data_IF_461599259297
#
_entry.id   IF_461599259297
#
_cell.length_a   1.000
_cell.length_b   1.000
_cell.length_c   1.000
_cell.angle_alpha   90.00
_cell.angle_beta   90.00
_cell.angle_gamma   90.00
#
_symmetry.space_group_name_H-M   'P 1'
#
loop_
_entity.id
_entity.type
_entity.pdbx_description
1 polymer ?
#
# COMPACT_ATOMS: atom_id res chain seq x y z
N UNK A 1 -12.54 -8.61 22.33
CA UNK A 1 -13.25 -8.95 20.82
C UNK A 1 -14.42 -9.95 21.38
N UNK A 2 -14.63 -11.30 22.00
CA UNK A 2 -15.85 -11.54 21.80
C UNK A 2 -17.04 -11.74 22.76
N UNK A 3 -16.54 -10.51 23.73
CA UNK A 3 -17.48 -9.97 24.11
C UNK A 3 -18.17 -8.59 23.53
N UNK A 4 -17.56 -7.98 22.73
CA UNK A 4 -18.03 -7.19 21.76
C UNK A 4 -18.93 -7.74 20.62
N UNK A 5 -18.53 -8.87 20.07
CA UNK A 5 -19.48 -9.33 18.80
C UNK A 5 -20.44 -9.83 19.83
N UNK A 6 -20.38 -10.41 21.02
CA UNK A 6 -21.54 -11.14 21.44
C UNK A 6 -22.28 -9.93 21.47
N UNK A 7 -22.26 -8.64 21.98
CA UNK A 7 -22.84 -7.57 22.44
C UNK A 7 -23.66 -7.25 21.00
N UNK A 8 -22.68 -6.79 19.80
CA UNK A 8 -22.92 -6.66 18.69
C UNK A 8 -24.19 -7.51 18.29
N UNK A 9 -24.27 -8.92 18.45
CA UNK A 9 -25.40 -9.54 17.78
C UNK A 9 -26.60 -10.10 18.73
N UNK A 10 -26.71 -9.51 20.04
CA UNK A 10 -27.68 -9.86 20.88
C UNK A 10 -28.02 -8.75 21.88
N UNK A 11 -27.27 -8.13 21.87
CA UNK A 11 -27.51 -6.21 22.55
C UNK A 11 -28.76 -5.44 22.01
N UNK A 12 -29.17 -5.76 21.03
CA UNK A 12 -29.97 -5.22 20.69
C UNK A 12 -29.92 -3.62 20.19
N UNK A 13 -28.22 -3.45 19.81
CA UNK A 13 -27.74 -2.25 18.77
C UNK A 13 -28.11 -2.20 17.77
N UNK A 14 -28.56 -0.64 17.08
CA UNK A 14 -28.79 -0.01 16.29
C UNK A 14 -27.46 0.72 15.38
N UNK A 15 -26.62 0.03 14.54
CA UNK A 15 -25.58 0.62 14.11
C UNK A 15 -26.17 1.64 13.06
N UNK A 16 -25.39 2.99 12.79
CA UNK A 16 -25.50 4.00 11.25
C UNK A 16 -24.31 3.71 10.87
N UNK A 17 -23.83 2.70 9.89
CA UNK A 17 -22.64 2.59 9.44
C UNK A 17 -22.49 3.88 8.26
N UNK A 18 -21.25 4.57 7.38
CA UNK A 18 -20.61 5.71 6.72
C UNK A 18 -21.12 5.09 5.23
N UNK A 19 -20.99 3.50 5.20
CA UNK A 19 -21.10 2.82 3.64
C UNK A 19 -22.18 3.14 3.37
N UNK A 20 -22.17 3.71 1.90
CA UNK A 20 -22.67 4.15 0.70
C UNK A 20 -23.15 3.01 -0.08
N UNK A 21 -24.15 2.50 0.00
CA UNK A 21 -24.33 1.18 -0.36
C UNK A 21 -24.14 1.42 -2.06
N UNK A 22 -24.33 2.49 -2.39
CA UNK A 22 -24.19 2.42 -4.41
C UNK A 22 -22.84 2.15 -4.78
N UNK A 23 -22.22 3.09 -3.96
CA UNK A 23 -20.63 2.82 -3.88
C UNK A 23 -20.06 1.39 -3.70
N UNK A 24 -20.20 1.12 -2.71
CA UNK A 24 -20.04 -0.63 -1.72
C UNK A 24 -20.84 -1.84 -2.65
N UNK A 25 -21.68 -1.73 -3.52
CA UNK A 25 -22.12 -2.36 -4.50
C UNK A 25 -21.29 -2.36 -5.98
N UNK A 26 -21.14 -1.19 -6.31
CA UNK A 26 -20.38 -0.81 -7.49
C UNK A 26 -18.85 -1.24 -6.69
N UNK A 27 -18.26 -1.00 -6.03
CA UNK A 27 -17.10 -1.55 -5.46
C UNK A 27 -17.18 -3.30 -5.37
N UNK A 28 -17.94 -3.72 -5.09
CA UNK A 28 -18.48 -5.33 -5.22
C UNK A 28 -18.45 -5.63 -6.73
N UNK A 29 -19.22 -5.41 -7.32
CA UNK A 29 -18.88 -6.32 -8.57
C UNK A 29 -18.04 -5.44 -9.62
N UNK A 30 -17.13 -4.49 -9.40
CA UNK A 30 -15.78 -4.28 -10.05
C UNK A 30 -14.51 -5.73 -9.77
N UNK A 31 -14.60 -6.40 -7.90
CA UNK A 31 -13.99 -6.61 -7.62
C UNK A 31 -14.51 -8.40 -7.26
N UNK A 32 -15.84 -8.73 -7.63
CA UNK A 32 -15.85 -9.96 -8.14
C UNK A 32 -15.62 -10.82 -9.26
N UNK A 33 -15.39 -9.99 -10.59
CA UNK A 33 -14.85 -10.20 -11.89
C UNK A 33 -13.67 -10.82 -11.57
N UNK A 34 -13.05 -11.76 -11.36
CA UNK A 34 -11.76 -12.51 -11.79
C UNK A 34 -11.64 -13.13 -12.85
N UNK A 35 -11.80 -13.55 -13.59
CA UNK A 35 -11.61 -14.03 -14.88
C UNK A 35 -10.73 -13.10 -15.52
N UNK A 36 -10.74 -13.83 -17.27
CA UNK A 36 -9.97 -13.06 -18.28
C UNK A 36 -10.92 -11.69 -18.21
N UNK A 37 -12.09 -11.38 -18.52
CA UNK A 37 -12.11 -10.10 -18.67
C UNK A 37 -12.67 -9.55 -17.04
N UNK A 38 -11.91 -10.00 -15.73
CA UNK A 38 -11.99 -9.11 -14.70
C UNK A 38 -10.87 -8.12 -14.69
N UNK A 39 -10.84 -7.21 -13.62
CA UNK A 39 -9.69 -5.93 -13.58
C UNK A 39 -8.22 -6.73 -13.26
N UNK A 40 -8.25 -7.98 -12.34
CA UNK A 40 -7.42 -8.49 -11.90
C UNK A 40 -6.90 -9.87 -12.70
N UNK A 41 -6.29 -10.33 -13.51
CA UNK A 41 -5.36 -11.67 -13.39
C UNK A 41 -5.11 -12.69 -12.00
N UNK A 42 -5.73 -13.68 -12.52
CA UNK A 42 -5.57 -14.70 -11.60
C UNK A 42 -4.28 -15.39 -11.91
N UNK A 43 -3.35 -14.05 -11.03
CA UNK A 43 -1.84 -15.33 -11.10
C UNK A 43 -1.84 -16.12 -10.23
N UNK A 44 -1.64 -17.78 -10.67
CA UNK A 44 -1.42 -18.61 -9.67
C UNK A 44 0.29 -19.36 -9.30
N UNK A 45 0.25 -19.48 -8.35
CA UNK A 45 1.45 -20.02 -8.15
C UNK A 45 1.36 -20.93 -7.08
N UNK A 46 2.01 -22.02 -6.75
CA UNK A 46 1.85 -23.12 -5.70
C UNK A 46 3.16 -22.52 -4.83
N UNK A 47 2.63 -23.42 -3.67
CA UNK A 47 2.59 -22.39 -1.84
C UNK A 47 3.09 -24.36 -1.10
N UNK A 48 4.22 -24.24 -0.85
CA UNK A 48 4.23 -25.62 0.06
C UNK A 48 4.00 -25.02 1.79
N UNK A 49 3.38 -25.64 2.02
CA UNK A 49 2.72 -25.70 3.61
C UNK A 49 3.08 -26.84 3.93
N UNK A 50 4.45 -26.63 5.10
CA UNK A 50 4.72 -27.76 5.87
C UNK A 50 4.09 -27.55 7.26
N UNK A 51 4.12 -29.11 7.49
CA UNK A 51 3.28 -29.30 8.89
C UNK A 51 4.03 -29.40 10.06
N UNK A 52 5.22 -29.17 9.60
CA UNK A 52 6.04 -29.80 10.83
C UNK A 52 6.16 -30.91 11.09
N UNK A 53 5.64 -32.01 10.93
CA UNK A 53 5.21 -33.49 11.20
C UNK A 53 6.60 -34.34 10.20
N UNK A 54 7.46 -35.13 11.33
CA UNK A 54 8.40 -35.79 9.99
C UNK A 54 7.42 -36.73 8.42
N UNK A 55 7.94 -36.61 8.12
CA UNK A 55 8.04 -37.41 7.13
C UNK A 55 8.10 -38.72 6.74
N UNK A 56 7.63 -39.23 7.22
CA UNK A 56 7.56 -41.10 6.85
C UNK A 56 7.20 -41.74 5.65
N UNK A 57 7.40 -42.71 4.63
CA UNK A 57 6.60 -42.71 3.74
C UNK A 57 5.56 -44.11 4.28
N UNK A 58 5.40 -44.63 5.18
CA UNK A 58 4.82 -45.15 5.52
C UNK A 58 3.37 -44.92 6.14
N UNK A 59 3.76 -43.21 6.46
CA UNK A 59 2.64 -42.78 6.63
C UNK A 59 1.74 -41.78 5.71
N UNK A 60 1.65 -42.51 4.49
CA UNK A 60 1.26 -42.83 2.67
C UNK A 60 -0.03 -42.30 3.43
N UNK A 61 -0.85 -41.77 2.84
CA UNK A 61 -1.63 -40.89 3.22
C UNK A 61 -2.73 -41.11 2.28
N UNK A 62 -4.07 -41.19 2.42
CA UNK A 62 -5.71 -40.71 1.45
C UNK A 62 -5.54 -39.58 1.83
N UNK A 63 -6.43 -39.26 0.86
CA UNK A 63 -7.69 -38.10 0.70
C UNK A 63 -8.92 -38.24 1.32
N UNK A 64 -9.63 -37.68 2.03
CA UNK A 64 -11.08 -37.67 2.62
C UNK A 64 -12.29 -37.00 1.45
N UNK A 65 -13.42 -37.51 1.12
CA UNK A 65 -14.18 -37.30 0.18
C UNK A 65 -14.28 -35.60 0.22
N UNK A 66 -13.80 -34.82 1.41
CA UNK A 66 -13.73 -33.67 1.57
C UNK A 66 -12.31 -32.62 1.06
N UNK A 67 -11.55 -33.91 0.44
CA UNK A 67 -10.09 -33.42 0.48
C UNK A 67 -9.08 -32.70 1.43
N UNK A 68 -9.60 -33.71 2.28
CA UNK A 68 -8.64 -33.41 3.95
C UNK A 68 -7.35 -34.68 3.87
N UNK A 69 -6.38 -34.45 3.81
CA UNK A 69 -5.28 -35.47 4.02
C UNK A 69 -5.53 -35.78 5.40
N UNK A 70 -5.82 -37.83 5.17
CA UNK A 70 -5.74 -38.55 6.16
C UNK A 70 -4.64 -39.03 6.59
N UNK A 71 -4.10 -39.46 7.96
CA UNK A 71 -2.99 -40.40 7.82
C UNK A 71 -3.41 -41.97 7.68
N UNK A 72 -2.23 -43.06 8.02
CA UNK A 72 -2.50 -44.20 8.04
C UNK A 72 -4.05 -44.90 8.87
N UNK A 73 -4.90 -44.22 9.35
CA UNK A 73 -5.79 -44.19 10.40
C UNK A 73 -6.51 -44.19 9.92
N UNK A 74 -6.61 -43.37 8.83
CA UNK A 74 -7.82 -42.33 8.55
C UNK A 74 -8.13 -41.17 9.41
N UNK A 75 -7.14 -40.57 9.60
CA UNK A 75 -7.07 -39.29 10.89
C UNK A 75 -6.82 -37.98 9.79
N UNK A 76 -7.42 -36.74 9.70
CA UNK A 76 -7.56 -35.78 9.43
C UNK A 76 -5.75 -35.59 10.01
N UNK A 77 -4.68 -34.98 8.61
CA UNK A 77 -3.47 -34.18 9.69
C UNK A 77 -3.44 -32.89 9.08
N UNK A 78 -3.36 -32.27 11.00
CA UNK A 78 -3.34 -31.03 10.77
C UNK A 78 -1.72 -30.74 11.50
N UNK A 79 -1.41 -29.31 11.25
CA UNK A 79 -0.29 -28.31 11.69
C UNK A 79 -0.36 -28.52 12.79
N UNK A 80 1.13 -28.64 13.45
CA UNK A 80 1.57 -28.50 15.04
C UNK A 80 0.15 -27.87 16.22
N UNK A 81 -0.49 -26.68 15.81
CA UNK A 81 -1.18 -25.93 16.11
C UNK A 81 -2.67 -26.26 15.88
N UNK A 82 -2.87 -27.61 15.67
CA UNK A 82 -3.85 -28.39 15.30
C UNK A 82 -5.53 -27.73 14.48
N UNK A 83 -4.63 -26.62 13.85
CA UNK A 83 -5.08 -26.31 12.40
C UNK A 83 -5.19 -26.61 11.18
N UNK A 84 -6.23 -27.80 10.41
CA UNK A 84 -5.96 -28.49 9.60
C UNK A 84 -5.26 -27.61 8.59
N UNK A 85 -4.62 -28.29 7.46
CA UNK A 85 -3.74 -28.13 6.86
C UNK A 85 -4.70 -27.89 4.94
N UNK A 86 -5.51 -27.54 4.68
CA UNK A 86 -6.66 -27.41 3.93
C UNK A 86 -7.40 -26.04 2.46
N UNK A 87 -7.15 -26.27 2.05
CA UNK A 87 -7.68 -24.53 1.10
C UNK A 87 -8.66 -24.11 1.43
N UNK A 88 -8.88 -22.93 1.58
CA UNK A 88 -10.09 -22.67 1.72
C UNK A 88 -11.06 -21.85 0.53
N UNK A 89 -10.40 -22.06 -1.10
CA UNK A 89 -10.74 -21.95 -1.94
C UNK A 89 -10.64 -23.27 -3.15
N UNK A 90 -10.87 -24.31 -2.55
CA UNK A 90 -11.40 -25.51 -3.16
C UNK A 90 -10.10 -25.62 -4.08
N UNK A 91 -9.02 -25.44 -4.23
CA UNK A 91 -7.69 -25.48 -5.06
C UNK A 91 -7.45 -27.06 -4.35
N UNK A 92 -6.71 -27.80 -5.34
CA UNK A 92 -6.36 -29.62 -4.98
C UNK A 92 -5.14 -29.20 -4.24
N UNK A 93 -5.22 -29.80 -3.07
CA UNK A 93 -4.10 -29.63 -1.96
C UNK A 93 -3.04 -31.12 -2.60
N UNK A 94 -1.49 -31.11 -3.21
CA UNK A 94 -0.67 -31.69 -3.17
C UNK A 94 0.38 -32.38 -2.18
N UNK A 95 0.48 -33.24 -2.19
CA UNK A 95 1.31 -33.91 -0.91
C UNK A 95 2.47 -34.14 -1.06
N UNK A 96 4.02 -34.44 -0.17
CA UNK A 96 5.28 -34.51 -0.67
C UNK A 96 5.99 -34.39 0.93
N UNK A 97 7.31 -35.00 0.47
CA UNK A 97 8.12 -34.42 1.56
C UNK A 97 8.70 -33.34 1.46
N UNK A 98 9.09 -32.33 2.39
CA UNK A 98 9.70 -30.80 2.25
C UNK A 98 11.54 -30.71 1.35
N UNK A 99 11.58 -30.03 0.65
CA UNK A 99 12.55 -29.85 -0.15
C UNK A 99 13.93 -29.79 0.30
N UNK A 100 13.77 -29.38 1.38
CA UNK A 100 15.02 -29.33 2.48
C UNK A 100 14.56 -30.26 4.23
N UNK A 101 15.50 -30.64 4.76
CA UNK A 101 15.53 -31.59 5.90
C UNK A 101 15.45 -30.46 6.87
N UNK A 102 14.71 -30.03 8.12
CA UNK A 102 14.56 -29.49 9.17
C UNK A 102 16.15 -29.31 9.63
N UNK A 103 16.43 -28.95 10.70
CA UNK A 103 17.59 -28.40 11.45
C UNK A 103 17.63 -30.20 12.02
N UNK A 104 16.96 -30.58 12.64
CA UNK A 104 17.66 -32.07 13.35
C UNK A 104 17.40 -33.22 11.31
N UNK A 105 17.75 -32.75 10.67
CA UNK A 105 18.29 -33.47 9.60
C UNK A 105 17.01 -34.20 8.98
N UNK A 106 15.69 -34.37 9.07
CA UNK A 106 14.65 -34.60 8.99
C UNK A 106 13.69 -33.79 7.80
N UNK A 107 13.15 -34.71 7.15
CA UNK A 107 12.22 -34.42 6.12
C UNK A 107 10.78 -34.65 6.51
N UNK A 108 10.09 -32.97 6.40
CA UNK A 108 8.65 -33.37 6.84
C UNK A 108 7.42 -33.34 5.75
N UNK A 109 6.48 -33.88 6.21
CA UNK A 109 5.50 -33.63 5.53
C UNK A 109 4.94 -32.16 5.32
N UNK A 110 4.85 -31.90 3.82
CA UNK A 110 4.27 -30.58 3.30
C UNK A 110 3.11 -31.22 2.66
N UNK A 111 2.62 -30.08 2.29
CA UNK A 111 1.47 -29.71 1.28
C UNK A 111 1.48 -28.73 0.42
N UNK A 112 1.15 -28.79 -0.97
CA UNK A 112 1.73 -27.67 -2.08
C UNK A 112 0.09 -27.58 -2.35
N UNK A 113 -0.62 -26.35 -2.14
CA UNK A 113 -1.16 -25.54 -2.61
C UNK A 113 -1.40 -24.25 -3.58
N UNK A 114 -2.19 -24.12 -4.26
CA UNK A 114 -2.52 -23.71 -5.22
C UNK A 114 -2.60 -21.68 -4.77
N UNK A 115 -1.87 -20.54 -4.33
CA UNK A 115 -2.88 -19.29 -4.05
C UNK A 115 -2.55 -18.57 -5.14
N UNK A 116 -3.47 -17.66 -5.47
CA UNK A 116 -3.76 -16.83 -6.19
C UNK A 116 -3.30 -15.09 -5.96
N UNK A 117 -3.17 -14.20 -7.01
CA UNK A 117 -3.23 -12.50 -6.59
C UNK A 117 -4.47 -12.43 -5.76
N UNK A 118 -4.12 -11.50 -5.09
CA UNK A 118 -5.70 -11.05 -4.06
C UNK A 118 -5.65 -9.32 -4.07
N UNK A 119 -6.51 -8.61 -4.55
CA UNK A 119 -6.53 -7.01 -4.10
C UNK A 119 -7.59 -6.57 -3.12
N UNK A 120 -7.12 -5.41 -3.06
CA UNK A 120 -8.10 -4.41 -1.73
C UNK A 120 -8.47 -3.27 -2.11
N UNK A 121 -9.71 -2.78 -1.79
CA UNK A 121 -9.75 -1.63 -2.22
C UNK A 121 -10.75 -0.78 -1.04
N UNK A 122 -10.51 0.60 -1.35
CA UNK A 122 -11.14 1.49 0.03
C UNK A 122 -11.57 2.53 -0.26
N UNK A 123 -12.68 3.17 -0.25
CA UNK A 123 -12.90 4.83 -0.69
C UNK A 123 -13.32 5.25 0.34
N UNK A 124 -13.33 6.29 0.22
CA UNK A 124 -13.53 7.13 1.57
C UNK A 124 -13.97 8.61 1.16
N UNK A 125 -15.16 10.02 1.71
CA UNK A 125 -15.02 11.19 1.34
C UNK A 125 -13.74 12.00 2.44
N UNK A 126 -14.05 13.24 2.24
CA UNK A 126 -13.22 14.04 3.09
C UNK A 126 -13.26 14.05 4.59
N UNK A 127 -14.71 14.08 5.15
CA UNK A 127 -15.03 13.93 6.33
C UNK A 127 -14.37 12.70 7.39
N UNK A 128 -13.75 11.83 6.71
CA UNK A 128 -13.10 10.59 6.76
C UNK A 128 -14.18 9.37 7.14
N UNK A 129 -15.21 9.11 6.77
CA UNK A 129 -16.36 8.03 6.57
C UNK A 129 -15.78 7.12 5.41
N UNK A 130 -15.36 5.99 5.45
CA UNK A 130 -15.34 4.65 4.88
C UNK A 130 -16.82 4.85 4.14
N UNK A 131 -16.88 4.49 2.87
CA UNK A 131 -18.06 4.89 2.11
C UNK A 131 -17.91 3.52 1.73
N UNK A 132 -17.11 2.64 0.84
CA UNK A 132 -17.00 1.41 0.39
C UNK A 132 -15.51 0.48 0.96
N UNK A 133 -15.68 -0.56 0.49
CA UNK A 133 -13.96 -1.37 0.94
C UNK A 133 -14.79 -2.83 0.49
N UNK A 134 -13.70 -3.55 -0.05
CA UNK A 134 -13.47 -4.81 -0.23
C UNK A 134 -12.23 -5.23 -0.41
N UNK A 135 -12.05 -6.48 0.40
CA UNK A 135 -10.99 -7.08 1.38
C UNK A 135 -10.30 -8.00 -0.10
N UNK A 136 -11.13 -8.48 -0.86
CA UNK A 136 -10.51 -9.48 -1.99
C UNK A 136 -11.51 -9.72 -3.07
N UNK A 137 -10.38 -10.12 -3.89
CA UNK A 137 -10.80 -10.59 -5.60
C UNK A 137 -11.94 -11.79 -5.27
N UNK A 138 -12.92 -11.68 -6.52
CA UNK A 138 -13.96 -12.64 -6.29
C UNK A 138 -15.33 -12.58 -5.64
N UNK A 139 -15.88 -13.87 -5.81
CA UNK A 139 -17.27 -13.73 -4.78
C UNK A 139 -16.85 -14.06 -3.35
N UNK A 140 -17.19 -13.54 -2.54
CA UNK A 140 -17.46 -13.51 -1.20
C UNK A 140 -18.08 -14.83 -0.77
N UNK A 141 -17.64 -15.65 -0.29
CA UNK A 141 -18.22 -17.24 -0.04
C UNK A 141 -18.22 -17.12 1.36
N UNK A 142 -17.76 -16.54 2.10
CA UNK A 142 -17.70 -16.82 4.15
C UNK A 142 -17.65 -15.59 4.61
N UNK A 143 -18.66 -15.17 5.24
CA UNK A 143 -18.99 -14.38 6.58
C UNK A 143 -17.33 -14.64 7.41
N UNK A 144 -16.85 -13.30 7.95
CA UNK A 144 -15.81 -12.86 8.55
C UNK A 144 -14.65 -13.57 7.89
N UNK A 145 -14.51 -13.61 6.81
CA UNK A 145 -13.53 -13.86 5.33
C UNK A 145 -12.37 -12.24 5.87
N UNK A 146 -10.78 -12.61 5.95
CA UNK A 146 -9.80 -11.75 5.71
C UNK A 146 -10.55 -10.28 4.72
N UNK A 147 -10.25 -8.92 5.95
CA UNK A 147 -10.76 -8.14 5.05
C UNK A 147 -9.14 -7.33 4.96
N UNK A 148 -8.46 -7.39 3.91
CA UNK A 148 -7.48 -6.83 4.00
C UNK A 148 -7.77 -5.19 3.25
N UNK A 149 -8.53 -4.78 3.12
CA UNK A 149 -8.65 -3.38 3.20
C UNK A 149 -8.43 -2.84 4.30
N UNK A 150 -8.95 -3.34 5.61
CA UNK A 150 -8.62 -2.78 6.82
C UNK A 150 -7.74 -3.34 7.79
N UNK A 151 -7.17 -4.82 7.27
CA UNK A 151 -6.97 -5.81 8.89
C UNK A 151 -5.41 -6.42 8.29
N UNK A 152 -5.39 -5.69 7.03
CA UNK A 152 -3.74 -6.45 6.38
C UNK A 152 -2.72 -5.49 5.92
N UNK A 153 -1.89 -4.76 6.54
CA UNK A 153 -0.89 -3.96 6.46
C UNK A 153 0.18 -4.72 5.40
N UNK A 154 0.50 -3.89 4.33
CA UNK A 154 1.22 -4.18 3.23
C UNK A 154 2.17 -2.89 3.20
N UNK A 155 3.60 -3.14 2.60
CA UNK A 155 4.27 -2.20 2.03
C UNK A 155 3.83 -1.64 1.02
N UNK A 156 3.68 -0.20 1.04
CA UNK A 156 2.83 1.04 0.05
C UNK A 156 4.16 1.58 -1.00
N UNK A 157 5.51 1.27 -1.14
CA UNK A 157 5.76 1.43 -2.00
C UNK A 157 6.09 2.88 -2.27
N UNK A 158 6.13 3.63 -2.82
CA UNK A 158 6.29 4.52 -3.97
C UNK A 158 5.14 5.46 -3.44
N UNK A 159 3.90 5.38 -3.31
CA UNK A 159 2.65 5.75 -2.44
C UNK A 159 3.18 6.28 -1.00
N UNK A 160 4.05 6.04 -0.59
CA UNK A 160 4.76 7.17 0.93
C UNK A 160 5.39 8.13 0.62
N UNK A 161 5.83 8.62 -0.84
CA UNK A 161 6.57 9.75 -1.15
C UNK A 161 5.89 10.69 -1.15
N UNK A 162 4.37 11.30 -1.38
CA UNK A 162 3.93 12.21 -1.51
C UNK A 162 3.91 12.46 0.35
N UNK A 163 2.86 11.88 0.74
CA UNK A 163 3.14 11.60 2.45
C UNK A 163 4.13 12.09 3.42
N UNK A 164 5.06 11.70 3.23
CA UNK A 164 6.18 12.21 4.04
C UNK A 164 6.65 13.61 3.12
N UNK A 165 7.61 12.84 2.76
CA UNK A 165 8.68 13.93 2.00
C UNK A 165 8.33 14.99 1.26
N UNK A 166 7.57 15.08 0.44
CA UNK A 166 7.07 16.25 -0.30
C UNK A 166 6.20 16.89 0.41
N UNK A 167 5.19 16.07 1.37
CA UNK A 167 4.02 17.10 1.78
C UNK A 167 5.14 18.21 2.83
N UNK A 168 5.77 17.66 3.71
CA UNK A 168 6.38 17.63 4.50
C UNK A 168 7.81 19.01 4.11
N UNK A 169 8.41 18.39 3.26
CA UNK A 169 9.02 19.57 2.22
C UNK A 169 8.31 21.02 1.77
N UNK A 170 7.48 20.77 1.62
CA UNK A 170 6.46 21.97 0.83
C UNK A 170 6.36 22.86 2.26
N UNK A 171 5.73 22.12 3.47
CA UNK A 171 4.92 22.67 4.83
C UNK A 171 6.25 23.10 5.31
N UNK A 172 7.25 23.09 5.18
CA UNK A 172 8.23 23.96 6.14
C UNK A 172 9.40 24.63 4.94
N UNK A 173 8.35 24.39 4.02
CA UNK A 173 9.72 25.60 2.88
C UNK A 173 11.10 25.05 2.35
N UNK A 174 11.25 23.88 2.65
CA UNK A 174 12.85 23.03 2.26
C UNK A 174 12.99 23.06 0.58
N UNK A 175 11.19 23.19 -0.01
CA UNK A 175 10.84 22.53 -1.65
C UNK A 175 10.01 23.60 -1.71
N UNK A 176 9.37 23.24 -3.20
CA UNK A 176 8.40 24.14 -3.36
C UNK A 176 7.95 23.72 -5.51
N UNK A 177 7.00 23.70 -5.62
CA UNK A 177 6.61 23.13 -6.65
C UNK A 177 7.65 22.79 -7.95
N UNK A 178 8.23 24.00 -8.02
CA UNK A 178 9.33 24.15 -9.07
C UNK A 178 11.17 24.11 -9.02
N UNK A 179 10.80 24.05 -7.46
CA UNK A 179 12.02 23.47 -6.89
C UNK A 179 13.11 22.39 -7.88
N UNK A 180 14.31 22.53 -8.07
CA UNK A 180 15.19 21.76 -8.80
C UNK A 180 16.27 20.93 -7.72
N UNK A 181 16.13 19.57 -8.15
CA UNK A 181 17.27 18.50 -6.91
C UNK A 181 17.87 18.12 -8.03
N UNK A 182 19.11 17.21 -7.65
CA UNK A 182 19.64 16.43 -8.69
C UNK A 182 18.79 15.49 -8.56
N UNK A 183 18.62 14.61 -9.68
CA UNK A 183 18.42 12.97 -9.84
C UNK A 183 19.64 12.05 -9.75
N UNK A 184 19.82 12.28 -8.37
CA UNK A 184 21.13 11.15 -8.12
C UNK A 184 21.37 10.93 -6.47
N UNK A 185 21.81 9.70 -6.75
CA UNK A 185 21.77 8.66 -5.35
C UNK A 185 22.23 9.89 -4.17
N UNK A 186 21.47 9.95 -2.74
CA UNK A 186 22.14 10.23 -1.70
C UNK A 186 23.60 9.52 -1.22
N UNK A 187 23.44 8.68 -1.47
CA UNK A 187 24.81 7.53 -1.31
C UNK A 187 24.97 7.29 -2.28
N UNK A 188 26.62 7.15 -2.69
CA UNK A 188 27.66 6.84 -3.43
C UNK A 188 28.23 5.49 -3.35
N UNK A 189 28.76 4.69 -4.18
CA UNK A 189 29.21 3.65 -3.76
C UNK A 189 30.53 4.18 -2.77
N UNK A 190 31.22 4.84 -3.15
CA UNK A 190 32.09 5.60 -2.40
C UNK A 190 32.14 5.80 -0.62
N UNK A 191 31.10 5.71 -0.83
CA UNK A 191 30.14 6.81 0.64
C UNK A 191 29.90 5.48 1.46
N UNK A 192 30.51 3.89 1.60
CA UNK A 192 30.18 3.00 2.38
C UNK A 192 29.57 3.02 2.90
N UNK A 193 28.28 3.58 2.79
CA UNK A 193 26.85 3.86 3.56
C UNK A 193 25.93 2.60 3.22
N UNK A 194 25.68 1.99 2.20
CA UNK A 194 24.72 1.31 1.78
C UNK A 194 25.21 -0.27 1.06
N UNK A 195 25.36 -1.06 2.03
CA UNK A 195 25.65 -2.46 2.02
C UNK A 195 24.49 -3.36 0.93
N UNK A 196 25.26 -3.76 -0.36
CA UNK A 196 24.63 -4.72 -0.78
C UNK A 196 24.18 -6.05 -0.47
N UNK A 197 23.94 -6.00 0.49
CA UNK A 197 23.28 -7.34 1.48
C UNK A 197 23.32 -8.69 0.46
N UNK A 198 22.40 -8.40 -0.77
CA UNK A 198 22.43 -9.90 -1.91
C UNK A 198 23.41 -9.65 -2.58
N UNK A 199 24.27 -9.31 -2.74
CA UNK A 199 25.55 -9.42 -3.49
C UNK A 199 26.61 -10.37 -2.06
N UNK A 200 26.69 -9.62 -0.87
CA UNK A 200 27.03 -10.44 0.33
C UNK A 200 26.94 -11.60 0.63
N UNK A 201 25.39 -11.77 0.55
CA UNK A 201 24.82 -13.44 0.90
C UNK A 201 25.76 -14.58 -0.21
N UNK A 202 25.19 -14.12 -1.78
CA UNK A 202 25.95 -14.72 -2.68
C UNK A 202 27.64 -15.06 -2.55
N UNK A 203 27.98 -13.90 -1.41
CA UNK A 203 29.66 -14.31 -1.52
C UNK A 203 29.74 -15.27 0.26
N UNK A 204 28.51 -14.95 0.82
CA UNK A 204 29.01 -15.74 2.31
C UNK A 204 29.13 -14.74 2.92
N UNK A 205 29.24 -13.16 2.97
CA UNK A 205 29.31 -12.48 3.70
C UNK A 205 28.90 -11.99 5.01
N UNK A 206 29.36 -10.86 6.15
CA UNK A 206 28.64 -10.97 6.34
C UNK A 206 27.74 -9.61 6.13
N UNK A 207 26.50 -9.63 6.89
CA UNK A 207 25.65 -8.45 6.37
C UNK A 207 25.75 -7.09 7.25
N UNK A 208 26.47 -7.28 8.20
CA UNK A 208 27.16 -6.27 8.76
C UNK A 208 27.89 -5.19 8.48
N UNK A 209 27.58 -3.56 7.66
CA UNK A 209 28.29 -2.51 7.50
C UNK A 209 29.51 -2.47 8.14
N UNK A 210 29.12 -2.41 9.42
CA UNK A 210 30.98 -2.11 10.10
C UNK A 210 31.40 -3.54 9.97
N UNK A 211 31.52 -4.59 9.38
CA UNK A 211 32.26 -5.99 9.22
C UNK A 211 33.39 -5.05 8.98
N UNK A 212 34.75 -5.12 9.14
CA UNK A 212 36.16 -5.00 8.81
C UNK A 212 36.26 -5.93 7.07
N UNK A 213 35.90 -7.00 6.97
CA UNK A 213 36.13 -7.69 5.55
C UNK A 213 34.95 -6.69 4.43
N UNK A 214 33.81 -6.32 4.97
CA UNK A 214 33.21 -5.63 4.39
C UNK A 214 33.74 -4.01 4.37
N UNK A 215 33.92 -3.32 5.05
CA UNK A 215 35.28 -1.93 4.94
C UNK A 215 36.34 -2.11 3.87
N UNK A 216 36.74 -3.44 3.92
CA UNK A 216 38.29 -3.49 2.67
C UNK A 216 37.72 -3.51 1.55
N UNK A 217 36.37 -3.37 1.09
CA UNK A 217 36.32 -3.86 -0.38
C UNK A 217 35.10 -2.94 -0.73
N UNK A 218 35.17 -2.40 -1.84
CA UNK A 218 34.33 -1.51 -2.44
C UNK A 218 33.69 -2.17 -3.24
N UNK A 219 33.70 -3.55 -4.10
CA UNK A 219 32.29 -3.73 -4.56
C UNK A 219 31.59 -4.65 -3.78
N UNK A 220 30.87 -4.86 -2.67
CA UNK A 220 29.94 -4.84 -2.20
C UNK A 220 29.33 -3.60 -1.45
N UNK A 221 29.77 -2.39 -2.37
CA UNK A 221 28.50 -1.38 -1.73
C UNK A 221 27.61 -0.88 -2.63
N UNK A 222 27.03 -0.16 -2.84
CA UNK A 222 25.88 0.43 -3.41
C UNK A 222 25.31 1.72 -3.59
N UNK A 223 25.55 2.36 -4.42
CA UNK A 223 24.89 3.72 -4.60
C UNK A 223 23.08 3.37 -4.13
N UNK A 224 22.71 4.35 -3.43
CA UNK A 224 21.03 4.23 -3.10
C UNK A 224 20.84 5.57 -2.56
N UNK A 225 19.25 5.91 -3.04
CA UNK A 225 18.85 4.81 -3.84
C UNK A 225 19.05 5.16 -5.06
N UNK A 226 18.34 3.93 -5.88
CA UNK A 226 18.54 4.11 -7.74
C UNK A 226 17.14 4.43 -7.89
N UNK A 227 16.61 4.90 -9.25
CA UNK A 227 14.99 4.65 -9.72
C UNK A 227 14.86 3.45 -10.09
N UNK A 228 13.89 3.43 -11.14
CA UNK A 228 13.41 2.43 -11.65
C UNK A 228 14.36 1.93 -12.57
N UNK A 229 14.83 2.57 -13.56
CA UNK A 229 15.26 2.97 -14.61
C UNK A 229 17.13 3.50 -14.28
N UNK A 230 17.83 3.03 -13.39
CA UNK A 230 18.78 3.14 -12.83
C UNK A 230 19.53 3.78 -11.66
N UNK A 231 20.68 4.86 -11.47
CA UNK A 231 21.07 5.29 -10.32
C UNK A 231 20.79 6.89 -10.49
N UNK A 232 20.21 7.33 -11.67
CA UNK A 232 19.61 8.55 -12.15
C UNK A 232 20.36 9.23 -13.15
N UNK A 233 20.32 10.61 -13.68
CA UNK A 233 20.65 11.06 -14.51
C UNK A 233 21.87 11.95 -13.98
N UNK A 234 22.08 12.30 -12.74
CA UNK A 234 22.77 13.50 -11.94
C UNK A 234 22.51 14.96 -12.38
N UNK A 235 21.18 15.67 -12.95
CA UNK A 235 20.80 16.47 -13.44
C UNK A 235 19.99 17.02 -12.84
N UNK A 236 19.61 18.14 -12.58
CA UNK A 236 18.57 18.62 -11.74
C UNK A 236 17.75 18.35 -12.70
N UNK A 237 16.22 17.78 -11.53
CA UNK A 237 14.95 17.87 -12.29
C UNK A 237 14.13 18.31 -11.54
N UNK A 238 13.10 19.04 -11.70
CA UNK A 238 11.94 19.91 -11.40
C UNK A 238 11.15 19.16 -10.38
N UNK A 239 10.67 19.34 -9.15
CA UNK A 239 10.29 18.64 -7.94
C UNK A 239 8.81 17.89 -8.64
N UNK A 240 8.38 18.76 -9.36
CA UNK A 240 7.09 18.06 -10.16
C UNK A 240 7.35 16.88 -10.69
N UNK A 241 8.11 17.30 -11.79
CA UNK A 241 8.44 16.44 -12.97
C UNK A 241 9.27 14.97 -12.45
N UNK A 242 9.72 15.33 -11.49
CA UNK A 242 10.53 13.96 -9.85
C UNK A 242 9.05 13.19 -9.63
N UNK A 243 8.30 13.48 -8.87
CA UNK A 243 7.04 12.94 -8.24
C UNK A 243 6.37 12.41 -9.47
N UNK A 244 6.15 13.34 -10.60
CA UNK A 244 4.97 12.66 -11.49
C UNK A 244 5.57 11.47 -12.33
N UNK A 245 7.21 11.13 -12.49
CA UNK A 245 7.73 10.00 -12.80
C UNK A 245 8.06 8.90 -11.64
N UNK A 246 7.88 9.49 -10.43
CA UNK A 246 8.42 8.99 -9.29
C UNK A 246 9.21 8.43 -9.02
N UNK A 247 10.48 9.06 -9.51
CA UNK A 247 11.85 9.39 -8.89
C UNK A 247 12.11 8.69 -7.14
N UNK A 248 12.84 7.99 -7.11
CA UNK A 248 13.26 7.66 -5.50
C UNK A 248 14.51 8.46 -5.34
N UNK A 249 15.62 9.20 -6.19
CA UNK A 249 16.82 10.23 -6.26
C UNK A 249 15.81 11.25 -5.33
N UNK A 250 14.77 11.71 -5.57
CA UNK A 250 14.81 13.00 -5.34
C UNK A 250 13.91 13.03 -3.80
N UNK A 251 13.17 12.30 -3.62
CA UNK A 251 11.84 12.44 -2.41
C UNK A 251 13.46 12.23 -1.48
N UNK A 252 14.14 10.82 -1.41
CA UNK A 252 15.12 10.34 -0.50
C UNK A 252 16.08 12.24 -0.07
N UNK A 253 16.30 12.50 -0.75
CA UNK A 253 17.50 14.05 -0.85
C UNK A 253 16.32 14.56 0.50
N UNK A 254 15.28 15.11 0.03
CA UNK A 254 13.77 15.52 0.87
C UNK A 254 13.94 15.25 2.12
N UNK A 255 13.80 14.12 2.50
CA UNK A 255 13.57 13.16 3.66
C UNK A 255 14.62 13.37 4.53
N UNK A 256 16.13 13.45 3.54
CA UNK A 256 17.56 13.53 4.64
C UNK A 256 17.52 15.12 5.37
N UNK A 257 17.00 15.99 4.31
CA UNK A 257 16.97 17.59 4.47
C UNK A 257 16.45 17.50 5.83
N UNK A 258 15.65 16.94 5.61
CA UNK A 258 14.41 17.15 6.56
C UNK A 258 14.69 16.32 8.13
N UNK A 259 14.88 15.36 7.87
CA UNK A 259 15.46 14.39 9.49
C UNK A 259 14.43 13.64 9.32
N UNK A 260 14.93 11.88 10.00
CA UNK A 260 14.51 11.02 9.66
C UNK A 260 13.00 10.83 11.12
N UNK A 261 13.36 11.61 12.03
CA UNK A 261 12.44 11.97 13.25
C UNK A 261 11.69 12.77 12.59
N UNK A 262 11.55 13.71 11.88
CA UNK A 262 10.61 14.05 12.05
C UNK A 262 9.22 14.08 10.75
N UNK A 263 9.98 12.60 9.91
CA UNK A 263 9.40 12.66 9.03
C UNK A 263 8.23 11.35 9.82
N UNK A 264 9.07 10.54 10.79
CA UNK A 264 8.39 9.85 11.36
C UNK A 264 7.18 10.01 12.37
N UNK A 265 7.16 11.13 12.78
CA UNK A 265 6.40 11.96 13.89
C UNK A 265 5.37 12.19 12.92
N UNK A 266 5.62 12.71 11.74
CA UNK A 266 4.72 13.27 11.01
C UNK A 266 4.05 12.37 10.42
N UNK A 267 4.53 11.28 10.11
CA UNK A 267 3.62 9.94 9.18
C UNK A 267 2.86 9.12 10.11
N UNK A 268 2.93 8.85 11.74
CA UNK A 268 2.69 8.08 12.87
C UNK A 268 1.77 9.03 13.26
N UNK A 269 2.09 10.16 14.06
CA UNK A 269 1.08 11.32 14.41
C UNK A 269 0.61 12.18 14.18
N UNK A 270 0.86 12.38 12.57
CA UNK A 270 -0.24 13.42 11.57
C UNK A 270 -0.92 13.22 10.89
N UNK A 271 -0.59 11.83 9.99
CA UNK A 271 -1.35 11.16 9.25
C UNK A 271 -1.94 10.07 9.80
N UNK A 272 -1.66 9.57 11.03
CA UNK A 272 -2.41 8.19 11.33
C UNK A 272 -1.60 7.06 10.73
N UNK A 273 -0.70 6.80 10.26
CA UNK A 273 -0.13 5.71 9.92
C UNK A 273 0.81 4.80 10.68
N UNK A 274 -0.26 4.06 12.06
CA UNK A 274 -0.25 3.78 13.02
C UNK A 274 0.37 2.44 12.98
N UNK A 275 0.52 1.78 12.06
CA UNK A 275 1.23 0.30 11.47
C UNK A 275 2.97 0.86 11.61
N UNK A 276 3.11 1.68 11.58
CA UNK A 276 4.95 2.00 11.43
C UNK A 276 5.74 1.26 13.03
N UNK A 277 6.73 0.83 12.61
CA UNK A 277 7.30 0.31 13.87
C UNK A 277 8.06 1.30 14.11
N UNK A 278 8.49 2.11 15.53
CA UNK A 278 9.65 3.24 16.20
C UNK A 278 10.51 2.59 16.19
N UNK A 279 11.50 1.58 16.08
CA UNK A 279 12.58 1.07 16.23
C UNK A 279 12.80 1.06 14.23
N UNK A 280 12.38 -0.08 13.70
CA UNK A 280 12.64 -0.26 12.51
C UNK A 280 11.95 0.32 11.18
N UNK A 281 10.96 1.19 11.48
CA UNK A 281 11.10 2.13 10.48
C UNK A 281 11.16 3.61 10.45
N UNK A 282 11.72 3.91 11.44
CA UNK A 282 12.45 5.67 11.81
C UNK A 282 13.77 5.77 10.72
N UNK A 283 13.46 5.37 9.83
CA UNK A 283 14.66 5.32 7.98
C UNK A 283 13.85 6.20 7.31
N UNK A 284 15.32 6.25 6.19
CA UNK A 284 14.46 7.01 5.07
C UNK A 284 13.67 5.80 3.80
N UNK A 285 14.62 4.55 4.10
CA UNK A 285 13.90 3.55 3.01
C UNK A 285 12.18 3.45 3.41
N UNK A 286 11.66 3.01 5.08
CA UNK A 286 10.53 2.78 5.38
C UNK A 286 9.41 4.50 4.96
N UNK A 287 9.98 5.44 5.49
CA UNK A 287 9.67 6.78 5.49
C UNK A 287 9.55 7.27 4.30
N UNK A 288 9.91 7.33 3.63
CA UNK A 288 9.96 7.91 1.77
C UNK A 288 9.42 6.95 1.13
N UNK A 289 10.17 5.69 0.71
CA UNK A 289 10.18 4.74 -0.13
C UNK A 289 9.17 3.80 0.44
N UNK A 290 8.96 3.73 0.98
CA UNK A 290 7.36 2.80 1.52
C UNK A 290 7.25 1.31 1.61
N UNK A 291 9.09 1.02 2.22
CA UNK A 291 9.59 -0.07 2.43
C UNK A 291 9.20 -0.78 4.37
N UNK A 292 8.03 -0.18 4.88
CA UNK A 292 7.64 -0.52 5.94
C UNK A 292 7.68 -2.11 6.82
N UNK A 293 8.09 -1.98 7.61
CA UNK A 293 7.91 -3.34 8.19
C UNK A 293 6.92 -3.99 8.48
N UNK A 294 5.71 -3.49 8.80
CA UNK A 294 4.28 -3.93 9.02
C UNK A 294 3.60 -3.57 7.41
N UNK A 295 3.78 -1.82 6.77
CA UNK A 295 3.16 -1.85 5.68
C UNK A 295 1.75 -0.97 6.65
N UNK A 296 0.95 -0.36 5.36
CA UNK A 296 -0.37 0.17 5.69
C UNK A 296 -1.20 -0.03 5.26
N UNK A 297 -2.20 -0.24 5.70
CA UNK A 297 -3.74 -0.92 5.08
C UNK A 297 -4.24 -0.27 3.61
N UNK A 298 -4.97 -0.40 2.73
CA UNK A 298 -6.03 0.47 1.51
C UNK A 298 -6.47 1.75 2.50
N UNK A 299 -7.93 1.35 3.71
CA UNK A 299 -8.20 2.67 4.39
C UNK A 299 -7.03 3.31 4.94
N UNK A 300 -6.25 3.13 6.18
CA UNK A 300 -5.27 3.79 6.53
C UNK A 300 -4.27 4.81 5.15
N UNK A 301 -4.34 4.40 3.95
CA UNK A 301 -3.34 4.64 2.78
C UNK A 301 -4.57 6.26 2.13
N UNK A 302 -5.80 5.56 1.79
CA UNK A 302 -6.52 6.43 1.77
C UNK A 302 -6.88 7.81 2.81
N UNK A 303 -7.06 7.60 4.11
CA UNK A 303 -7.29 8.45 4.92
C UNK A 303 -6.65 9.73 4.96
N UNK A 304 -4.80 9.10 4.67
CA UNK A 304 -3.51 9.66 4.80
C UNK A 304 -3.73 10.64 3.74
N UNK A 305 -4.31 10.17 2.39
CA UNK A 305 -4.37 10.82 1.62
C UNK A 305 -5.33 12.15 1.39
N UNK A 306 -6.14 12.03 2.48
CA UNK A 306 -7.59 12.74 2.05
C UNK A 306 -6.85 14.16 3.01
N UNK A 307 -5.92 14.35 3.66
CA UNK A 307 -5.50 15.23 3.87
C UNK A 307 -5.29 16.33 3.32
N UNK A 308 -5.08 15.77 1.37
CA UNK A 308 -4.69 16.83 0.16
C UNK A 308 -5.75 17.74 0.13
N UNK A 309 -6.88 17.05 0.67
CA UNK A 309 -8.21 18.26 0.57
C UNK A 309 -7.52 19.70 0.71
N UNK A 310 -7.61 19.93 2.14
CA UNK A 310 -7.74 20.75 3.21
C UNK A 310 -6.67 21.02 3.94
N UNK A 311 -5.93 20.03 4.39
CA UNK A 311 -4.46 19.73 5.20
C UNK A 311 -4.98 19.14 6.35
N UNK A 312 -6.80 18.59 6.52
CA UNK A 312 -6.60 18.34 7.93
C UNK A 312 -6.97 16.69 8.03
N UNK A 313 -6.51 15.96 8.93
CA UNK A 313 -6.66 14.80 8.84
C UNK A 313 -7.53 14.47 10.03
N UNK A 314 -8.65 13.67 9.79
CA UNK A 314 -9.73 13.16 10.13
C UNK A 314 -9.81 11.89 10.58
N UNK A 315 -9.69 11.29 11.61
CA UNK A 315 -9.83 9.46 11.75
C UNK A 315 -10.82 8.72 10.78
N UNK A 316 -10.47 7.34 10.39
CA UNK A 316 -11.52 7.09 9.59
C UNK A 316 -13.06 6.50 10.25
N UNK A 317 -13.81 6.74 9.87
CA UNK A 317 -14.91 6.48 10.74
C UNK A 317 -15.63 5.26 9.67
N UNK A 318 -16.38 4.37 10.34
CA UNK A 318 -16.75 3.28 10.00
C UNK A 318 -18.40 3.10 9.85
N UNK A 319 -18.97 4.11 11.47
CA UNK A 319 -20.12 4.27 11.71
C UNK A 319 -20.19 5.89 12.03
N UNK A 320 -21.50 6.53 12.26
CA UNK A 320 -21.65 7.90 12.94
C UNK A 320 -21.93 7.87 13.94
N UNK A 321 -22.91 6.82 14.45
CA UNK A 321 -23.81 6.59 15.53
C UNK A 321 -24.21 5.13 16.47
N UNK A 322 -23.88 4.84 17.43
CA UNK A 322 -24.54 3.51 18.03
C UNK A 322 -25.59 3.82 18.90
N UNK A 323 -26.59 3.08 19.03
CA UNK A 323 -27.83 3.37 19.59
C UNK A 323 -28.16 2.12 20.68
N UNK A 324 -28.40 2.06 21.46
CA UNK A 324 -28.87 0.95 22.37
C UNK A 324 -31.27 0.98 21.78
N UNK A 325 -31.49 -0.42 21.97
CA UNK A 325 -32.87 -0.81 21.59
C UNK A 325 -33.67 0.50 22.34
N UNK A 326 -33.70 1.47 23.48
CA UNK A 326 -34.82 2.15 23.73
C UNK A 326 -34.49 3.09 23.02
N UNK A 327 -33.35 3.41 21.96
CA UNK A 327 -33.03 4.97 21.32
C UNK A 327 -31.73 5.72 21.93
N UNK A 328 -31.37 5.37 23.50
CA UNK A 328 -30.33 6.10 23.76
C UNK A 328 -29.28 6.14 22.87
N UNK A 329 -28.35 6.86 23.07
CA UNK A 329 -26.74 7.01 22.16
C UNK A 329 -25.84 6.08 22.97
N UNK A 330 -25.38 4.88 22.58
CA UNK A 330 -24.20 3.83 23.01
C UNK A 330 -23.08 4.50 22.90
N UNK A 331 -22.99 5.04 21.34
CA UNK A 331 -21.23 5.77 21.39
C UNK A 331 -21.74 6.62 20.30
N UNK A 332 -20.58 7.83 19.72
CA UNK A 332 -20.97 8.84 18.97
C UNK A 332 -19.43 9.48 18.72
N UNK A 333 -18.61 8.49 17.36
CA UNK A 333 -17.82 8.71 17.15
C UNK A 333 -17.05 10.11 17.06
N UNK A 334 -18.45 10.78 16.70
CA UNK A 334 -17.79 12.44 16.41
C UNK A 334 -17.62 13.49 17.74
N UNK A 335 -18.15 12.62 19.09
CA UNK A 335 -18.02 13.15 20.31
C UNK A 335 -16.43 12.62 20.69
N UNK A 336 -15.82 11.51 20.40
CA UNK A 336 -14.31 11.05 20.63
C UNK A 336 -13.67 11.72 18.91
N UNK A 337 -14.02 11.73 18.04
CA UNK A 337 -12.78 11.93 16.59
C UNK A 337 -12.08 13.44 16.86
N UNK A 338 -11.01 13.40 16.70
CA UNK A 338 -10.20 14.78 16.37
C UNK A 338 -9.62 14.67 14.86
N UNK A 339 -10.23 16.35 14.73
CA UNK A 339 -9.04 16.47 13.67
C UNK A 339 -7.69 17.39 13.79
N UNK A 340 -6.50 17.23 13.25
CA UNK A 340 -5.58 17.62 13.18
C UNK A 340 -5.18 18.09 11.69
N UNK A 341 -5.09 19.32 12.18
CA UNK A 341 -4.28 20.30 10.73
C UNK A 341 -2.92 19.70 10.60
N UNK A 342 -2.66 18.38 9.54
CA UNK A 342 -1.16 18.05 9.54
C UNK A 342 -0.30 18.64 8.51
N UNK A 343 -1.15 19.33 7.73
CA UNK A 343 -0.61 20.66 7.16
C UNK A 343 -1.10 21.84 6.66
N UNK A 344 -0.74 23.20 5.94
CA UNK A 344 -1.37 23.88 6.32
C UNK A 344 -2.67 23.80 4.58
N UNK A 345 -3.91 24.42 4.49
CA UNK A 345 -4.48 24.42 3.04
C UNK A 345 -3.58 24.64 1.82
N UNK A 346 -2.41 25.66 2.13
CA UNK A 346 -1.74 25.54 0.86
C UNK A 346 -0.72 24.47 0.37
N UNK A 347 -0.45 24.19 1.07
CA UNK A 347 0.74 22.51 1.07
C UNK A 347 -0.17 22.02 0.25
N UNK A 348 -1.47 21.41 1.05
CA UNK A 348 -2.42 20.51 0.39
C UNK A 348 -2.74 21.03 -0.42
N UNK A 349 -3.31 21.77 -0.89
CA UNK A 349 -3.73 22.76 -2.65
C UNK A 349 -2.26 21.77 -3.54
N UNK A 350 -1.10 22.46 -2.85
CA UNK A 350 -0.09 22.13 -4.10
C UNK A 350 0.49 20.80 -4.03
N UNK A 351 -0.24 20.11 -2.81
CA UNK A 351 0.16 18.38 -3.58
C UNK A 351 -0.77 17.79 -4.22
N UNK A 352 -1.92 18.30 -4.48
CA UNK A 352 -2.74 18.05 -5.60
C UNK A 352 -2.48 18.22 -6.90
N UNK A 353 -1.84 19.39 -6.76
CA UNK A 353 -1.49 20.25 -8.32
C UNK A 353 -0.04 18.95 -8.55
N UNK A 354 1.10 18.92 -7.52
CA UNK A 354 1.79 17.65 -8.21
C UNK A 354 1.40 16.43 -8.19
N UNK A 355 0.28 15.63 -7.66
CA UNK A 355 0.14 14.35 -7.72
C UNK A 355 -0.71 13.83 -9.00
N UNK A 356 -1.63 15.27 -9.70
CA UNK A 356 -2.19 16.08 -11.09
C UNK A 356 -1.29 14.98 -11.65
N UNK A 357 -0.03 15.47 -11.46
CA UNK A 357 0.74 15.49 -12.77
C UNK A 357 1.25 14.31 -13.16
N UNK A 358 1.29 12.81 -11.83
CA UNK A 358 1.10 11.43 -12.29
C UNK A 358 -0.06 10.94 -13.30
N UNK A 359 -1.28 11.78 -13.39
CA UNK A 359 -2.15 11.55 -14.65
C UNK A 359 -1.63 12.36 -15.96
N UNK A 360 -1.36 13.41 -16.20
CA UNK A 360 -0.94 14.71 -16.95
C UNK A 360 -0.04 14.74 -17.64
N UNK A 361 1.43 14.22 -16.60
CA UNK A 361 2.81 14.96 -17.16
C UNK A 361 3.64 13.80 -18.38
N UNK A 362 3.90 13.97 -19.15
CA UNK A 362 4.77 13.23 -19.97
C UNK A 362 4.85 11.79 -19.58
N UNK A 363 5.83 11.89 -18.60
CA UNK A 363 6.50 10.86 -17.74
C UNK A 363 5.41 10.61 -16.60
N UNK A 364 4.59 10.74 -16.56
CA UNK A 364 3.50 10.35 -15.29
C UNK A 364 2.93 9.36 -15.56
N UNK A 365 3.31 8.39 -14.38
CA UNK A 365 3.05 6.77 -13.78
C UNK A 365 2.31 6.41 -13.80
N UNK A 366 1.00 6.59 -14.00
CA UNK A 366 -0.80 6.92 -14.19
C UNK A 366 -1.26 7.49 -15.17
N UNK A 367 -0.19 8.19 -16.48
CA UNK A 367 -0.70 9.23 -17.15
C UNK A 367 -1.67 8.42 -18.18
N UNK A 368 -2.77 9.27 -18.69
CA UNK A 368 -3.93 8.69 -19.26
C UNK A 368 -5.19 8.04 -18.29
N UNK A 369 -4.99 7.71 -16.93
CA UNK A 369 -5.76 7.04 -16.18
C UNK A 369 -6.57 7.99 -15.54
N UNK A 370 -7.13 9.37 -15.52
CA UNK A 370 -7.86 9.82 -14.84
C UNK A 370 -9.62 9.67 -15.90
N UNK A 371 -10.22 9.84 -14.52
CA UNK A 371 -11.64 9.17 -15.40
C UNK A 371 -11.88 10.24 -16.30
N UNK A 372 -13.11 9.72 -17.32
CA UNK A 372 -13.58 10.40 -18.34
C UNK A 372 -14.17 11.74 -17.93
N UNK A 373 -14.32 12.94 -18.35
CA UNK A 373 -15.04 14.05 -18.17
C UNK A 373 -14.41 14.99 -17.35
N UNK A 374 -14.60 16.01 -16.70
CA UNK A 374 -14.15 17.26 -16.68
C UNK A 374 -13.62 17.40 -14.94
N UNK A 375 -13.64 16.47 -14.31
CA UNK A 375 -13.71 16.01 -12.99
C UNK A 375 -12.21 16.36 -13.03
N UNK A 376 -11.54 17.10 -12.14
CA UNK A 376 -10.43 17.08 -11.99
C UNK A 376 -9.98 15.96 -10.39
N UNK A 377 -8.93 15.54 -10.77
CA UNK A 377 -8.39 14.12 -10.49
C UNK A 377 -6.92 14.27 -10.30
N UNK A 378 -6.27 13.03 -9.07
CA UNK A 378 -5.01 13.15 -9.09
C UNK A 378 -4.31 11.93 -8.76
N UNK A 379 -3.23 11.49 -8.57
CA UNK A 379 -3.53 10.09 -7.95
C UNK A 379 -1.49 10.05 -7.73
N UNK A 380 -1.55 8.60 -7.08
CA UNK A 380 -0.02 7.87 -6.98
C UNK A 380 -0.10 6.43 -6.85
N UNK A 381 0.86 6.14 -8.09
CA UNK A 381 1.37 4.64 -8.12
C UNK A 381 2.21 4.38 -6.75
N UNK A 382 2.39 3.36 -6.56
CA UNK A 382 2.93 2.14 -5.46
C UNK A 382 3.67 1.42 -6.43
N UNK A 383 5.09 0.97 -6.17
CA UNK A 383 5.41 -0.95 -5.97
C UNK A 383 6.25 -0.91 -5.13
N UNK A 384 6.48 -1.96 -4.84
CA UNK A 384 7.58 -2.17 -3.89
C UNK A 384 8.29 -3.32 -4.46
N UNK A 385 9.80 -3.28 -4.02
CA UNK A 385 11.09 -4.31 -4.31
C UNK A 385 10.38 -5.42 -4.63
N UNK A 386 11.30 -5.94 -6.08
CA UNK A 386 11.05 -7.49 -6.30
C UNK A 386 8.81 -7.38 -7.24
N UNK A 387 8.47 -6.35 -7.25
CA UNK A 387 7.42 -6.46 -7.61
C UNK A 387 6.33 -7.18 -6.66
N UNK A 388 6.94 -7.05 -5.85
CA UNK A 388 5.53 -7.98 -4.66
C UNK A 388 4.53 -7.56 -4.22
N UNK A 389 4.27 -6.05 -4.10
CA UNK A 389 3.14 -5.54 -4.21
C UNK A 389 3.15 -4.03 -5.09
N UNK A 390 1.84 -3.98 -5.33
CA UNK A 390 1.54 -3.13 -6.29
C UNK A 390 0.28 -1.95 -5.62
N UNK A 391 0.18 -0.79 -5.17
CA UNK A 391 -0.41 -0.01 -4.47
C UNK A 391 -0.89 1.49 -5.36
N UNK A 392 -1.99 1.82 -5.76
CA UNK A 392 -2.57 2.98 -5.82
C UNK A 392 -3.34 3.64 -5.07
N UNK A 393 -3.33 5.49 -5.07
CA UNK A 393 -4.59 6.08 -4.66
C UNK A 393 -4.68 6.99 -5.31
N UNK A 394 -6.07 7.15 -5.81
CA UNK A 394 -6.58 8.33 -6.26
C UNK A 394 -7.46 9.64 -5.72
N UNK A 395 -7.56 10.55 -6.23
CA UNK A 395 -8.06 11.51 -5.63
C UNK A 395 -8.86 12.18 -6.31
N UNK A 396 -10.07 12.48 -6.39
CA UNK A 396 -11.01 13.27 -6.83
C UNK A 396 -11.78 14.84 -5.93
N UNK A 397 -12.31 15.19 -6.37
CA UNK A 397 -13.02 16.23 -5.23
C UNK A 397 -13.91 15.94 -4.57
N UNK A 398 -14.82 14.89 -4.47
CA UNK A 398 -15.59 13.95 -3.76
C UNK A 398 -15.00 12.57 -2.86
N UNK A 399 -13.99 11.75 -3.65
CA UNK A 399 -13.62 10.52 -3.16
C UNK A 399 -11.98 10.87 -3.09
N UNK A 400 -11.84 9.94 -2.20
CA UNK A 400 -9.91 9.41 -1.79
C UNK A 400 -10.57 8.04 -2.17
N UNK A 401 -9.67 7.34 -2.86
CA UNK A 401 -9.68 5.87 -3.18
C UNK A 401 -8.47 5.26 -3.31
N UNK A 402 -7.82 4.39 -2.17
CA UNK A 402 -6.67 3.68 -2.08
C UNK A 402 -6.72 2.00 -2.55
N UNK A 403 -6.18 1.39 -3.10
CA UNK A 403 -6.09 -0.09 -3.56
C UNK A 403 -4.54 -0.68 -3.31
N UNK A 404 -4.56 -2.02 -3.16
CA UNK A 404 -3.58 -2.89 -3.11
C UNK A 404 -3.61 -4.19 -3.98
N UNK A 405 -3.09 -4.60 -4.69
CA UNK A 405 -2.80 -5.96 -5.42
C UNK A 405 -1.13 -6.70 -5.00
N UNK A 406 -0.99 -7.81 -4.59
CA UNK A 406 -0.30 -8.95 -4.54
C UNK A 406 -0.38 -10.08 -3.92
N UNK A 407 -0.07 -11.25 -3.68
CA UNK A 407 -0.05 -12.17 -2.80
C UNK A 407 -0.52 -11.90 -1.01
N UNK A 408 -0.81 -12.82 -0.30
CA UNK A 408 -0.96 -12.72 0.85
C UNK A 408 0.20 -13.01 1.46
N UNK A 409 1.28 -13.70 0.98
CA UNK A 409 2.04 -14.14 1.33
C UNK A 409 3.31 -13.44 0.18
N UNK A 410 3.91 -12.38 -0.04
CA UNK A 410 4.74 -11.73 -1.00
C UNK A 410 5.82 -12.49 -1.84
N UNK A 411 5.17 -12.16 -2.59
CA UNK A 411 6.20 -13.04 -3.86
C UNK A 411 6.21 -12.18 -5.37
N UNK A 412 7.46 -12.56 -6.04
CA UNK A 412 7.83 -11.94 -7.30
C UNK A 412 6.64 -11.72 -8.17
N UNK A 413 6.06 -10.72 -8.09
CA UNK A 413 5.00 -10.58 -9.62
C UNK A 413 5.45 -10.79 -11.29
N UNK A 414 6.71 -9.82 -10.88
CA UNK A 414 7.73 -10.00 -12.48
C UNK A 414 7.68 -11.32 -12.95
N UNK A 415 7.82 -12.47 -12.58
CA UNK A 415 8.27 -14.00 -12.93
C UNK A 415 7.09 -14.25 -14.17
N UNK A 416 5.68 -13.87 -13.34
CA UNK A 416 4.73 -13.84 -14.19
C UNK A 416 3.98 -13.03 -15.51
N UNK A 417 5.36 -12.17 -15.44
CA UNK A 417 5.32 -10.76 -16.30
C UNK A 417 4.54 -9.58 -16.16
N UNK A 418 4.13 -9.42 -14.80
CA UNK A 418 3.45 -8.49 -14.25
C UNK A 418 3.97 -7.45 -13.78
N UNK A 419 4.86 -6.39 -14.17
CA UNK A 419 5.50 -5.04 -13.72
C UNK A 419 5.01 -3.73 -13.33
N UNK A 420 3.56 -3.66 -13.47
CA UNK A 420 3.15 -2.74 -13.49
C UNK A 420 1.60 -2.85 -12.62
N UNK A 421 1.23 -1.83 -11.63
CA UNK A 421 -0.08 -1.93 -11.08
C UNK A 421 -1.16 -1.61 -11.75
N UNK A 422 -1.04 -2.08 -13.26
CA UNK A 422 -2.31 -1.28 -13.92
C UNK A 422 -3.13 -1.91 -14.05
N UNK A 423 -3.62 -2.80 -13.14
CA UNK A 423 -5.04 -3.15 -12.54
C UNK A 423 -5.96 -2.09 -12.29
N UNK A 424 -5.19 -1.90 -11.00
CA UNK A 424 -5.67 -1.00 -9.75
C UNK A 424 -5.69 0.18 -10.62
N UNK A 425 -4.94 1.10 -11.79
CA UNK A 425 -5.46 2.24 -11.73
C UNK A 425 -6.97 2.41 -13.11
N UNK A 426 -6.91 0.62 -14.02
CA UNK A 426 -8.20 0.32 -14.67
C UNK A 426 -9.00 0.87 -13.58
N UNK A 427 -9.91 -0.22 -12.78
CA UNK A 427 -10.63 -0.20 -11.60
C UNK A 427 -10.62 1.07 -11.14
N UNK A 428 -10.09 1.70 -10.65
CA UNK A 428 -9.80 3.49 -10.23
C UNK A 428 -10.62 4.13 -11.34
N UNK A 429 -9.98 4.31 -12.25
CA UNK A 429 -10.69 5.11 -13.45
C UNK A 429 -12.25 4.74 -13.85
N UNK A 430 -12.49 3.83 -13.73
CA UNK A 430 -13.68 3.01 -13.95
C UNK A 430 -14.86 2.88 -13.12
N UNK A 431 -14.83 2.96 -11.95
CA UNK A 431 -15.01 3.34 -11.18
C UNK A 431 -15.17 4.36 -10.41
N UNK A 432 -14.42 5.60 -10.35
CA UNK A 432 -14.63 6.62 -10.34
C UNK A 432 -15.44 7.58 -11.11
N UNK A 433 -15.26 7.38 -12.59
CA UNK A 433 -16.39 7.28 -13.51
C UNK A 433 -17.66 7.13 -13.76
N UNK A 434 -17.97 5.88 -13.21
CA UNK A 434 -19.35 5.42 -12.70
C UNK A 434 -20.27 6.08 -10.84
N UNK A 435 -18.88 6.11 -10.34
CA UNK A 435 -18.99 6.75 -8.95
C UNK A 435 -19.92 8.00 -8.69
N UNK A 436 -18.82 8.85 -9.68
CA UNK A 436 -19.43 10.77 -9.86
C UNK A 436 -20.09 10.63 -11.20
N UNK A 437 -20.73 9.81 -11.85
CA UNK A 437 -22.06 9.78 -12.73
C UNK A 437 -23.20 10.62 -11.88
N UNK A 438 -23.57 12.19 -12.45
CA UNK A 438 -24.85 13.08 -12.39
C UNK A 438 -23.81 13.75 -11.00
N UNK A 439 -22.68 13.83 -10.63
CA UNK A 439 -22.61 14.76 -9.96
C UNK A 439 -21.73 16.01 -10.39
N UNK A 440 -22.39 16.80 -9.86
CA UNK A 440 -22.06 18.92 -10.08
C UNK A 440 -20.55 18.23 -10.31
N UNK A 441 -19.99 19.40 -11.52
CA UNK A 441 -18.77 19.70 -11.56
C UNK A 441 -18.05 19.87 -10.45
N UNK A 442 -16.42 19.45 -9.50
CA UNK A 442 -15.56 20.28 -8.58
C UNK A 442 -14.46 20.11 -9.08
N UNK A 443 -13.51 21.25 -8.67
CA UNK A 443 -12.05 21.38 -8.67
C UNK A 443 -11.60 20.95 -6.79
N UNK A 444 -10.38 21.06 -6.84
CA UNK A 444 -10.25 20.94 -5.52
C UNK A 444 -10.03 22.66 -5.39
N UNK A 445 -10.66 22.74 -3.64
CA UNK A 445 -10.69 24.07 -3.46
C UNK A 445 -9.38 25.05 -3.48
N UNK A 446 -9.02 25.92 -4.27
CA UNK A 446 -7.96 27.15 -4.06
C UNK A 446 -7.74 27.54 -2.59
N UNK A 447 -6.88 27.93 -1.81
CA UNK A 447 -6.95 28.45 -0.62
C UNK A 447 -6.08 29.66 -0.78
N UNK A 448 -6.68 30.68 0.24
CA UNK A 448 -6.48 31.50 -0.21
C UNK A 448 -5.01 31.82 -0.16
N UNK A 449 -4.34 33.12 -0.47
CA UNK A 449 -2.79 33.02 -0.52
C UNK A 449 -1.84 31.79 -1.75
N UNK A 450 -3.00 31.49 -2.46
CA UNK A 450 -2.00 30.59 -3.39
C UNK A 450 -2.33 31.04 -4.83
N UNK A 451 -1.22 31.54 -5.74
CA UNK A 451 -1.24 32.06 -7.04
C UNK A 451 -0.80 30.82 -8.01
N UNK A 452 -1.44 31.38 -9.32
CA UNK A 452 -0.80 30.66 -10.28
C UNK A 452 0.39 31.47 -10.69
N UNK A 453 1.74 30.76 -11.04
CA UNK A 453 2.67 31.74 -11.65
C UNK A 453 3.44 30.65 -12.59
N UNK A 454 3.97 31.22 -13.83
CA UNK A 454 4.91 29.87 -14.70
C UNK A 454 6.21 30.19 -14.42
N UNK A 455 7.04 29.23 -14.56
CA UNK A 455 8.25 28.94 -14.31
C UNK A 455 9.12 28.70 -15.25
N UNK A 456 10.18 28.71 -15.83
CA UNK A 456 10.96 28.00 -16.10
C UNK A 456 11.83 27.21 -15.93
N UNK A 457 11.21 25.49 -16.80
CA UNK A 457 11.67 24.27 -15.94
C UNK A 457 12.84 23.88 -16.31
N UNK A 458 13.57 24.63 -16.68
CA UNK A 458 15.36 24.70 -16.95
C UNK A 458 16.10 25.01 -15.59
N UNK A 459 15.45 26.19 -15.10
CA UNK A 459 16.22 26.88 -13.56
C UNK A 459 15.30 26.40 -12.20
N UNK A 460 14.29 26.38 -12.80
CA UNK A 460 13.32 26.14 -11.91
C UNK A 460 12.32 28.03 -10.65
N UNK A 461 13.04 29.14 -11.87
CA UNK A 461 13.10 30.30 -11.31
C UNK A 461 11.34 30.99 -12.63
N UNK A 462 10.45 31.68 -11.23
CA UNK A 462 9.86 32.18 -11.66
C UNK A 462 9.98 33.27 -13.21
N UNK A 463 8.98 32.68 -14.13
CA UNK A 463 9.28 33.82 -15.18
C UNK A 463 8.12 34.79 -14.72
N UNK A 464 9.01 36.49 -14.99
CA UNK A 464 8.05 37.70 -14.69
C UNK A 464 6.60 37.43 -15.56
N UNK A 465 5.87 38.14 -14.67
CA UNK A 465 4.63 38.30 -15.13
C UNK A 465 4.72 39.52 -16.57
N UNK A 466 4.17 39.39 -17.69
CA UNK A 466 4.37 40.00 -18.75
C UNK A 466 2.97 41.25 -18.62
#
# INVERSE_FOLDING_TARGET
>A
RAAAVTRIRTGGLRIFSTVDLRLQRMLEAFMENDGEDGYFPALWRQEEADTGIPFDSADAVSYGDDGLPLNAQGEPVFRPDDTPVYEQDGTTLLRGSSAQPNADGVHTLVFYRNIRTQAAVATMDYEGHVLALVGGVGEKRYDLSLNRAADVPRQIGSTMKPLAAYALGIENGVINYSSLIADAPLYTQQDHRMLNTEYCRKLGLSLDPGDPANQARDDVWRAWPTNYNGPGTGRPVVVADALAQSLNTVPVQIGDMLGKRRLFDFAYGSLGLTHLDPERDNDLGPLVLGSQTHGVTPVQLANAYSVFRDGVYRPALYYTKVTLADGSTYLDPAQDSYAVQAVSPQTAYIMNRLLRGVLTAPGGTARGMAPAGEMEAAAKTGTTTDYRDFTFVGLTPYYVTAGWWGYDVPADLSQQGVRTGKPLQTLWRDYMQQAQEGLPYLEFPVPEGVVARRYDPATGCLVPSG
#
